data_IF_322200149620
#
_entry.id   IF_322200149620
#
_cell.length_a   1.000
_cell.length_b   1.000
_cell.length_c   1.000
_cell.angle_alpha   90.00
_cell.angle_beta   90.00
_cell.angle_gamma   90.00
#
_symmetry.space_group_name_H-M   'P 1'
#
loop_
_entity.id
_entity.type
_entity.pdbx_description
1 polymer ?
#
# COMPACT_ATOMS: atom_id res chain seq x y z
N UNK A 1 17.36 -23.20 22.07
CA UNK A 1 17.14 -21.61 21.21
C UNK A 1 16.52 -20.79 20.80
N UNK A 2 15.92 -20.12 20.88
CA UNK A 2 14.55 -19.76 20.46
C UNK A 2 14.91 -19.25 18.80
N UNK A 3 13.98 -20.07 18.04
CA UNK A 3 13.66 -19.44 16.45
C UNK A 3 13.55 -17.93 16.24
N UNK A 4 14.08 -17.30 16.73
CA UNK A 4 14.61 -15.49 16.95
C UNK A 4 14.45 -15.09 15.29
N UNK A 5 15.97 -15.55 14.83
CA UNK A 5 16.03 -15.64 13.45
C UNK A 5 15.16 -15.59 12.75
N UNK A 6 14.38 -17.09 12.55
CA UNK A 6 13.29 -17.78 11.84
C UNK A 6 12.40 -16.57 11.52
N UNK A 7 11.99 -16.00 12.62
CA UNK A 7 10.61 -15.14 12.63
C UNK A 7 11.09 -13.91 12.69
N UNK A 8 12.49 -13.16 12.09
CA UNK A 8 12.79 -11.64 12.62
C UNK A 8 12.67 -11.15 13.54
N UNK A 9 12.71 -11.65 14.92
CA UNK A 9 11.73 -11.19 15.83
C UNK A 9 12.56 -9.76 16.15
N UNK A 10 13.79 -9.71 16.30
CA UNK A 10 14.32 -7.96 16.20
C UNK A 10 13.95 -6.94 15.21
N UNK A 11 13.49 -6.99 14.24
CA UNK A 11 12.55 -6.57 13.22
C UNK A 11 11.10 -5.58 14.24
N UNK A 12 10.76 -6.19 14.87
CA UNK A 12 9.95 -5.44 15.91
C UNK A 12 9.84 -4.45 16.10
N UNK A 13 11.00 -4.10 17.03
CA UNK A 13 11.12 -2.78 17.46
C UNK A 13 10.94 -1.59 16.76
N UNK A 14 11.07 -2.09 15.41
CA UNK A 14 10.59 -0.73 13.93
C UNK A 14 9.66 -0.84 13.51
N UNK A 15 8.31 -1.47 14.46
CA UNK A 15 6.98 -1.47 13.82
C UNK A 15 6.25 -0.14 14.00
N UNK A 16 6.65 0.91 14.73
CA UNK A 16 5.99 1.72 14.98
C UNK A 16 6.57 2.97 13.67
N UNK A 17 7.98 2.45 13.45
CA UNK A 17 8.71 3.22 12.25
C UNK A 17 8.34 3.14 10.64
N UNK A 18 7.89 1.69 10.12
CA UNK A 18 6.86 1.36 9.45
C UNK A 18 5.34 1.98 9.66
N UNK A 19 4.62 1.97 10.59
CA UNK A 19 3.11 3.08 10.75
C UNK A 19 3.84 4.49 10.24
N UNK A 20 4.98 5.07 10.84
CA UNK A 20 5.56 6.10 10.22
C UNK A 20 5.48 6.41 8.86
N UNK A 21 6.39 5.22 8.21
CA UNK A 21 6.59 5.84 7.07
C UNK A 21 5.61 5.27 5.94
N UNK A 22 4.56 4.57 6.28
CA UNK A 22 3.11 4.65 5.46
C UNK A 22 2.45 5.66 5.72
N UNK A 23 2.13 5.77 7.04
CA UNK A 23 1.37 7.40 7.36
C UNK A 23 1.73 8.85 6.29
N UNK A 24 3.54 8.80 6.29
CA UNK A 24 3.94 9.82 5.61
C UNK A 24 3.95 9.47 4.11
N UNK A 25 4.26 8.65 3.64
CA UNK A 25 4.23 8.28 2.60
C UNK A 25 2.95 8.32 1.41
N UNK A 26 1.80 7.89 2.33
CA UNK A 26 0.03 7.99 1.95
C UNK A 26 -0.15 9.47 2.04
N UNK A 27 0.13 10.04 2.97
CA UNK A 27 -0.57 11.46 3.19
C UNK A 27 0.35 12.31 2.25
N UNK A 28 1.89 12.34 1.80
CA UNK A 28 2.74 12.99 0.95
C UNK A 28 1.94 13.02 -0.27
N UNK A 29 1.17 11.66 -0.60
CA UNK A 29 1.33 11.32 -2.39
C UNK A 29 -0.33 12.29 -2.04
N UNK A 30 -1.50 12.06 -1.52
CA UNK A 30 -2.36 12.79 -1.27
C UNK A 30 -2.13 14.06 -1.09
N UNK A 31 -1.33 14.42 -0.38
CA UNK A 31 -1.42 16.45 -0.33
C UNK A 31 -0.49 17.01 -1.76
N UNK A 32 0.16 15.85 -2.65
CA UNK A 32 0.68 16.26 -3.26
C UNK A 32 0.21 16.53 -4.76
N UNK A 33 -0.92 15.12 -4.85
CA UNK A 33 -1.99 15.11 -6.25
C UNK A 33 -2.74 15.79 -5.71
N UNK A 34 -3.51 16.33 -4.79
CA UNK A 34 -4.75 16.83 -4.71
C UNK A 34 -4.48 18.52 -4.87
N UNK A 35 -3.18 18.87 -3.92
CA UNK A 35 -2.52 19.93 -4.09
C UNK A 35 -2.66 20.75 -5.87
N UNK A 36 -2.54 20.15 -6.73
CA UNK A 36 -1.99 20.41 -7.96
C UNK A 36 -3.73 20.28 -8.77
N UNK A 37 -4.67 19.73 -8.31
CA UNK A 37 -6.12 20.01 -8.24
C UNK A 37 -6.60 21.45 -7.67
N UNK A 38 -6.20 21.62 -6.46
CA UNK A 38 -7.03 22.92 -5.88
C UNK A 38 -6.31 24.07 -6.07
N UNK A 39 -5.02 24.12 -6.16
CA UNK A 39 -4.28 25.19 -6.80
C UNK A 39 -4.43 25.62 -8.09
N UNK A 40 -5.62 24.98 -8.57
CA UNK A 40 -5.28 25.28 -10.03
C UNK A 40 -6.66 25.50 -10.61
N UNK A 41 -7.92 26.63 -11.13
CA UNK A 41 -9.32 26.55 -11.50
C UNK A 41 -9.33 25.38 -12.50
N UNK A 42 -8.44 25.09 -13.53
CA UNK A 42 -8.77 24.38 -14.79
C UNK A 42 -8.27 22.78 -14.36
N UNK A 43 -7.72 22.72 -13.72
CA UNK A 43 -7.55 21.28 -13.31
C UNK A 43 -8.60 21.28 -12.03
N UNK A 44 -9.14 21.76 -11.26
CA UNK A 44 -10.36 21.22 -10.42
C UNK A 44 -11.69 21.40 -11.24
N UNK A 45 -11.77 22.37 -12.78
CA UNK A 45 -12.86 21.74 -13.57
C UNK A 45 -12.65 20.36 -14.11
N UNK A 46 -11.63 20.18 -14.76
CA UNK A 46 -11.55 18.86 -15.03
C UNK A 46 -11.79 17.55 -13.91
N UNK A 47 -11.35 17.95 -12.44
CA UNK A 47 -12.36 16.92 -11.68
C UNK A 47 -13.47 16.74 -11.71
N UNK A 48 -14.21 18.30 -11.24
CA UNK A 48 -15.39 17.93 -11.67
C UNK A 48 -16.40 17.53 -13.22
N UNK A 49 -15.78 18.10 -14.07
CA UNK A 49 -15.91 17.02 -15.54
C UNK A 49 -15.87 15.48 -15.39
N UNK A 50 -14.54 15.61 -14.77
CA UNK A 50 -14.46 13.36 -14.45
C UNK A 50 -15.50 13.16 -13.43
N UNK A 51 -16.37 13.54 -11.94
CA UNK A 51 -17.27 12.98 -11.66
C UNK A 51 -18.54 13.66 -12.23
N UNK A 52 -18.29 13.86 -13.28
CA UNK A 52 -19.82 14.33 -14.29
C UNK A 52 -20.03 13.14 -15.08
N UNK A 53 -18.96 12.53 -15.76
CA UNK A 53 -18.52 11.47 -16.51
C UNK A 53 -18.79 10.76 -15.66
N UNK A 54 -18.48 10.07 -14.54
CA UNK A 54 -19.09 8.94 -13.81
C UNK A 54 -20.30 8.89 -13.36
N UNK A 55 -20.86 9.62 -14.05
CA UNK A 55 -22.70 9.90 -12.85
C UNK A 55 -22.55 10.15 -11.94
N UNK A 56 -22.28 10.99 -10.93
CA UNK A 56 -21.95 11.58 -9.72
C UNK A 56 -23.48 12.44 -9.89
N UNK A 57 -24.38 12.64 -8.87
CA UNK A 57 -25.49 13.58 -8.81
C UNK A 57 -25.25 15.00 -8.85
N UNK A 58 -24.31 15.42 -7.81
CA UNK A 58 -23.64 16.81 -7.77
C UNK A 58 -22.35 17.06 -8.15
N UNK A 59 -21.84 16.89 -9.40
CA UNK A 59 -20.39 16.85 -9.50
C UNK A 59 -19.22 18.39 -9.20
N UNK A 60 -20.16 18.92 -9.14
CA UNK A 60 -19.68 20.89 -8.71
C UNK A 60 -19.14 20.62 -7.15
N UNK A 61 -20.02 19.75 -6.29
CA UNK A 61 -20.18 19.64 -4.54
C UNK A 61 -19.17 18.34 -4.44
N UNK A 62 -18.96 17.29 -4.93
CA UNK A 62 -18.85 16.07 -5.10
C UNK A 62 -17.24 16.58 -5.20
N UNK A 63 -16.64 16.41 -6.57
CA UNK A 63 -15.70 16.79 -7.31
C UNK A 63 -14.53 17.71 -6.34
N UNK A 64 -14.97 18.95 -5.72
CA UNK A 64 -13.88 19.73 -5.29
C UNK A 64 -13.87 19.09 -3.50
N UNK A 65 -15.28 18.60 -2.83
CA UNK A 65 -15.45 17.69 -1.70
C UNK A 65 -14.16 16.60 -1.64
N UNK A 66 -14.10 16.16 -2.49
CA UNK A 66 -13.08 14.78 -2.35
C UNK A 66 -12.09 14.67 -2.63
N UNK A 67 -11.68 16.36 -3.64
CA UNK A 67 -10.33 16.82 -3.51
C UNK A 67 -9.61 16.98 -2.43
N UNK A 68 -10.71 18.31 -1.53
CA UNK A 68 -10.46 18.61 -0.09
C UNK A 68 -10.09 17.19 1.06
N UNK A 69 -11.19 16.81 1.08
CA UNK A 69 -10.93 15.71 1.97
C UNK A 69 -9.89 14.88 1.57
N UNK A 70 -9.51 14.78 0.13
CA UNK A 70 -8.26 13.47 0.46
C UNK A 70 -6.91 14.58 0.90
N UNK A 71 -6.94 15.92 0.44
CA UNK A 71 -5.95 16.42 0.78
C UNK A 71 -6.05 16.69 2.54
N UNK A 72 -6.73 17.14 3.01
CA UNK A 72 -7.07 16.72 4.31
C UNK A 72 -6.69 15.70 5.21
N UNK A 73 -6.88 14.39 4.67
CA UNK A 73 -6.53 13.30 5.38
C UNK A 73 -5.23 13.25 4.97
N UNK A 74 -4.88 13.83 4.19
CA UNK A 74 -2.94 13.60 3.46
C UNK A 74 -2.23 14.45 4.72
N UNK A 75 -2.50 15.63 4.70
CA UNK A 75 -2.18 16.64 6.53
C UNK A 75 -2.54 15.91 7.48
N UNK A 76 -3.33 15.12 7.97
CA UNK A 76 -3.79 14.52 9.14
C UNK A 76 -2.57 13.18 9.01
N UNK A 77 -2.56 12.85 7.96
CA UNK A 77 -1.63 11.18 7.99
C UNK A 77 -0.14 11.60 8.52
N UNK A 78 0.06 12.58 7.86
CA UNK A 78 1.22 13.01 8.07
C UNK A 78 1.62 13.49 9.28
N UNK A 79 1.19 14.25 10.01
CA UNK A 79 1.01 14.73 11.18
C UNK A 79 0.70 13.52 12.19
N UNK A 80 -0.01 12.59 11.75
CA UNK A 80 -0.79 11.51 12.86
C UNK A 80 -1.51 11.70 13.84
N UNK A 81 -2.23 12.58 13.57
CA UNK A 81 -3.59 13.35 14.03
C UNK A 81 -5.00 12.86 13.81
N UNK A 82 -5.57 12.25 14.56
CA UNK A 82 -6.91 11.93 14.37
C UNK A 82 -6.94 10.59 13.38
N UNK A 83 -5.42 9.75 13.50
CA UNK A 83 -4.88 8.93 12.64
C UNK A 83 -6.41 7.71 11.98
N UNK A 84 -6.69 7.51 13.31
CA UNK A 84 -8.19 6.06 13.13
C UNK A 84 -9.27 6.84 11.97
N UNK A 85 -9.45 8.00 12.39
CA UNK A 85 -10.50 9.02 11.69
C UNK A 85 -10.15 9.45 10.52
N UNK A 86 -8.81 9.58 9.86
CA UNK A 86 -8.17 10.09 8.42
C UNK A 86 -7.98 8.58 7.94
N UNK A 87 -7.51 7.63 8.54
CA UNK A 87 -7.96 6.07 7.98
C UNK A 87 -9.35 5.82 7.72
N UNK A 88 -10.52 6.02 8.41
CA UNK A 88 -12.17 5.39 8.28
C UNK A 88 -12.41 6.73 6.95
N UNK A 89 -12.15 8.14 6.77
CA UNK A 89 -11.97 8.87 6.04
C UNK A 89 -11.36 8.41 4.59
N UNK A 90 -10.39 7.83 4.50
CA UNK A 90 -9.52 8.10 3.65
C UNK A 90 -10.22 6.61 2.98
N UNK A 91 -10.33 5.42 3.47
CA UNK A 91 -11.07 4.12 3.14
C UNK A 91 -12.27 4.19 2.62
N UNK A 92 -13.33 5.08 2.99
CA UNK A 92 -14.49 5.56 2.42
C UNK A 92 -14.21 5.97 1.11
N UNK A 93 -13.65 7.04 1.14
CA UNK A 93 -13.62 7.95 -0.04
C UNK A 93 -12.98 7.03 -1.24
N UNK A 94 -12.02 6.00 -1.04
CA UNK A 94 -11.47 5.30 -2.17
C UNK A 94 -12.88 3.86 -2.10
N UNK A 95 -13.93 3.49 -1.58
CA UNK A 95 -14.89 2.69 -1.62
C UNK A 95 -15.53 3.92 -2.36
N UNK A 96 -15.72 4.86 -1.93
CA UNK A 96 -16.68 5.81 -3.43
C UNK A 96 -15.75 5.59 -4.52
N UNK A 97 -14.68 6.11 -4.73
CA UNK A 97 -14.20 5.73 -6.16
C UNK A 97 -14.26 4.39 -6.63
N UNK A 98 -14.42 3.27 -5.91
CA UNK A 98 -13.65 2.05 -5.90
C UNK A 98 -15.57 1.38 -6.84
N UNK A 99 -16.96 2.17 -6.25
CA UNK A 99 -18.08 1.31 -6.59
C UNK A 99 -18.14 2.61 -7.94
N UNK A 100 -18.35 4.21 -7.71
CA UNK A 100 -18.35 4.75 -8.87
C UNK A 100 -17.74 4.79 -9.96
N UNK A 101 -16.29 4.66 -9.57
CA UNK A 101 -15.28 5.07 -10.91
C UNK A 101 -14.98 3.50 -11.66
N UNK A 102 -13.94 2.56 -10.64
CA UNK A 102 -13.70 1.29 -11.62
C UNK A 102 -13.64 0.03 -10.94
N UNK A 103 -15.03 0.13 -11.02
CA UNK A 103 -15.57 -1.36 -10.76
C UNK A 103 -15.28 -2.38 -12.13
N UNK A 104 -15.77 -1.28 -13.36
CA UNK A 104 -15.45 -2.17 -14.20
C UNK A 104 -14.13 -2.51 -14.70
N UNK A 105 -12.96 -1.72 -14.18
CA UNK A 105 -11.65 -1.38 -14.37
C UNK A 105 -10.89 -2.74 -14.42
N UNK A 106 -10.33 -3.12 -15.26
CA UNK A 106 -8.96 -4.09 -14.70
C UNK A 106 -8.53 -3.91 -13.57
N UNK A 107 -8.49 -5.17 -13.01
CA UNK A 107 -7.71 -5.41 -11.08
C UNK A 107 -6.64 -4.93 -11.35
N UNK A 108 -5.60 -4.48 -12.40
CA UNK A 108 -4.53 -3.58 -12.13
C UNK A 108 -4.91 -2.48 -12.74
N UNK A 109 -5.90 -1.47 -12.85
CA UNK A 109 -6.33 -0.10 -12.50
C UNK A 109 -6.91 0.02 -11.42
N UNK A 110 -7.50 -0.87 -10.84
CA UNK A 110 -7.97 -1.24 -9.14
C UNK A 110 -6.93 -0.96 -8.39
N UNK A 111 -6.15 -1.39 -8.92
CA UNK A 111 -5.00 -1.19 -7.32
C UNK A 111 -4.86 -0.36 -6.67
N UNK A 112 -3.87 1.28 -7.37
CA UNK A 112 -4.33 1.71 -6.87
C UNK A 112 -5.31 2.29 -5.64
N UNK A 113 -6.29 2.24 -6.00
CA UNK A 113 -7.76 2.30 -5.05
C UNK A 113 -8.11 1.71 -3.79
N UNK A 114 -7.15 0.11 -4.32
CA UNK A 114 -7.35 -0.61 -3.28
C UNK A 114 -6.40 -0.62 -2.24
N UNK A 115 -4.91 -0.03 -2.36
CA UNK A 115 -3.73 -0.06 -1.82
C UNK A 115 -4.29 0.90 -0.78
N UNK A 116 -4.64 1.93 -1.47
CA UNK A 116 -5.10 3.20 -0.41
C UNK A 116 -6.45 3.12 0.41
N UNK A 117 -7.28 2.40 -0.38
CA UNK A 117 -8.49 1.79 0.67
C UNK A 117 -8.40 0.94 2.09
N UNK A 118 -7.33 -0.23 1.69
CA UNK A 118 -6.53 -0.88 2.37
C UNK A 118 -5.58 -0.92 3.65
N UNK A 119 -4.85 0.37 3.19
CA UNK A 119 -4.04 1.58 3.93
C UNK A 119 -4.94 2.06 4.87
N UNK A 120 -6.02 2.93 4.75
CA UNK A 120 -6.85 3.52 5.15
C UNK A 120 -7.64 2.56 6.29
N UNK A 121 -7.83 1.43 6.13
CA UNK A 121 -8.59 -0.09 7.54
C UNK A 121 -7.42 0.03 7.84
N UNK A 122 -5.93 -0.15 7.41
CA UNK A 122 -5.19 -0.64 8.38
C UNK A 122 -4.63 0.44 9.54
N UNK A 123 -4.59 2.02 8.78
CA UNK A 123 -4.58 2.72 10.00
C UNK A 123 -5.66 2.81 10.81
N UNK A 124 -6.82 2.88 10.46
CA UNK A 124 -7.92 2.82 11.37
C UNK A 124 -8.14 1.66 12.41
N UNK A 125 -7.66 0.48 11.83
CA UNK A 125 -7.68 -0.62 12.88
C UNK A 125 -6.18 -0.60 13.94
N UNK A 126 -5.01 0.01 13.38
CA UNK A 126 -3.31 -0.02 14.26
C UNK A 126 -3.58 1.49 14.95
N UNK A 127 -3.99 2.17 14.40
CA UNK A 127 -3.44 3.47 14.77
C UNK A 127 -2.41 4.42 14.21
N UNK A 128 -1.61 5.36 14.61
CA UNK A 128 -0.60 5.95 14.15
C UNK A 128 0.57 5.43 15.06
N UNK A 129 0.44 4.88 15.50
CA UNK A 129 1.91 4.21 16.40
C UNK A 129 2.81 5.73 16.51
N UNK A 130 3.86 5.54 17.93
CA UNK A 130 4.82 5.90 18.79
C UNK A 130 4.99 7.68 18.15
N UNK A 131 4.80 8.09 17.11
CA UNK A 131 5.15 8.95 16.11
C UNK A 131 3.88 9.79 15.97
N UNK A 132 3.18 9.40 16.35
CA UNK A 132 2.03 10.50 15.54
C UNK A 132 1.73 11.30 16.84
N UNK A 133 1.04 12.66 16.58
CA UNK A 133 0.53 13.29 17.02
C UNK A 133 -0.21 13.04 18.46
N UNK A 134 -1.07 11.99 17.58
CA UNK A 134 -2.25 10.98 18.85
C UNK A 134 -1.67 10.84 20.07
N UNK A 135 -0.47 10.28 20.11
CA UNK A 135 0.75 9.72 21.29
C UNK A 135 0.96 10.21 21.82
N UNK A 136 0.93 12.08 21.94
CA UNK A 136 0.78 13.07 22.64
C UNK A 136 -0.28 13.81 22.99
N UNK A 137 -1.34 13.55 22.49
CA UNK A 137 -2.70 13.28 22.86
C UNK A 137 -3.55 12.81 23.74
N UNK A 138 -4.07 13.16 24.89
CA UNK A 138 -4.55 12.27 25.85
C UNK A 138 -6.19 12.25 25.17
N UNK A 139 -6.71 11.47 24.26
CA UNK A 139 -7.87 12.05 23.47
C UNK A 139 -8.88 10.23 23.26
N UNK A 140 -9.59 9.83 24.54
CA UNK A 140 -10.07 8.35 25.01
C UNK A 140 -11.21 8.75 24.26
N UNK A 141 -12.43 9.10 23.69
CA UNK A 141 -13.24 9.16 23.11
C UNK A 141 -12.96 9.18 21.50
N UNK A 142 -11.80 10.13 21.25
CA UNK A 142 -11.80 10.08 19.52
C UNK A 142 -10.99 9.37 19.10
N UNK A 143 -10.20 8.09 19.88
CA UNK A 143 -9.09 7.54 19.34
C UNK A 143 -9.88 5.96 19.07
N UNK A 144 -11.40 6.15 18.79
CA UNK A 144 -12.10 4.44 18.12
C UNK A 144 -11.39 3.46 18.82
N UNK A 145 -10.96 2.69 19.91
CA UNK A 145 -9.83 2.16 20.44
C UNK A 145 -10.95 0.49 19.86
N UNK A 146 -12.12 0.53 19.87
CA UNK A 146 -12.31 -0.81 19.97
C UNK A 146 -12.02 -1.36 18.27
N UNK A 147 -12.02 -0.06 17.21
CA UNK A 147 -11.32 -0.73 15.70
C UNK A 147 -10.08 -1.62 16.11
N UNK A 148 -9.36 -1.57 17.18
CA UNK A 148 -7.95 -2.65 17.43
C UNK A 148 -8.06 -4.07 17.77
N UNK A 149 -9.54 -4.27 17.60
CA UNK A 149 -10.11 -5.42 17.19
C UNK A 149 -9.61 -6.25 15.85
N UNK A 150 -9.86 -5.36 14.84
CA UNK A 150 -9.58 -5.38 13.48
C UNK A 150 -8.64 -5.37 12.94
N UNK A 151 -7.52 -5.65 13.65
CA UNK A 151 -6.25 -5.18 13.46
C UNK A 151 -5.36 -6.64 12.88
N UNK A 152 -5.91 -7.95 13.33
CA UNK A 152 -5.48 -9.11 12.05
C UNK A 152 -6.26 -8.79 10.83
N UNK A 153 -7.54 -8.67 11.21
CA UNK A 153 -8.53 -8.66 9.65
C UNK A 153 -7.72 -7.62 8.54
N UNK A 154 -7.31 -6.70 9.25
CA UNK A 154 -6.96 -5.64 8.30
C UNK A 154 -5.34 -5.92 7.81
N UNK A 155 -3.91 -6.60 8.39
CA UNK A 155 -3.36 -7.33 8.10
C UNK A 155 -3.75 -8.22 6.83
N UNK A 156 -4.61 -9.38 7.14
CA UNK A 156 -4.86 -10.02 6.36
C UNK A 156 -5.39 -9.72 4.97
N UNK A 157 -6.30 -8.50 5.10
CA UNK A 157 -6.95 -8.45 4.18
C UNK A 157 -5.71 -7.42 2.69
N UNK A 158 -4.65 -6.56 3.66
CA UNK A 158 -3.81 -5.93 3.26
C UNK A 158 -2.69 -7.02 2.24
N UNK A 159 -2.95 -8.29 3.15
CA UNK A 159 -1.84 -8.90 2.48
C UNK A 159 -2.28 -10.19 1.30
N UNK A 160 -3.90 -9.79 1.38
CA UNK A 160 -4.31 -10.45 0.18
C UNK A 160 -4.58 -9.32 -0.92
N UNK A 161 -4.52 -8.37 -1.22
CA UNK A 161 -4.73 -7.46 -2.09
C UNK A 161 -3.41 -7.36 -2.54
N UNK A 162 -2.28 -7.21 -1.76
CA UNK A 162 -0.81 -6.82 -2.22
C UNK A 162 -0.57 -8.30 -2.78
N UNK A 163 -0.83 -9.11 -2.53
CA UNK A 163 -0.08 -10.87 -3.08
C UNK A 163 -1.44 -11.29 -3.91
N UNK A 164 -2.41 -10.67 -4.00
CA UNK A 164 -3.15 -10.98 -5.63
C UNK A 164 -2.63 -9.92 -6.44
N UNK A 165 -1.96 -8.67 -6.16
CA UNK A 165 -1.63 -7.49 -6.89
C UNK A 165 -0.23 -8.29 -7.91
N UNK A 166 0.55 -8.54 -6.89
CA UNK A 166 1.98 -9.45 -7.69
C UNK A 166 1.66 -10.56 -8.05
N UNK A 167 0.56 -11.70 -8.13
CA UNK A 167 0.57 -12.85 -8.75
C UNK A 167 0.17 -12.35 -10.22
N UNK A 168 -1.08 -11.29 -10.10
CA UNK A 168 -1.78 -10.98 -11.00
C UNK A 168 -0.74 -10.38 -11.91
N UNK A 169 -0.08 -8.98 -11.42
CA UNK A 169 0.87 -8.32 -12.11
C UNK A 169 1.99 -9.11 -13.11
N UNK A 170 2.42 -10.09 -12.55
CA UNK A 170 3.25 -11.07 -13.39
C UNK A 170 2.76 -12.20 -14.29
N UNK A 171 1.65 -12.96 -13.79
CA UNK A 171 1.16 -13.94 -15.09
C UNK A 171 1.10 -13.84 -15.93
N UNK A 172 1.09 -12.39 -16.79
CA UNK A 172 1.11 -12.84 -18.29
C UNK A 172 2.99 -12.75 -18.45
N UNK A 173 3.94 -12.36 -18.02
CA UNK A 173 5.04 -13.15 -18.04
C UNK A 173 5.33 -14.07 -17.88
N UNK A 174 4.53 -15.17 -17.15
CA UNK A 174 5.25 -16.62 -16.67
C UNK A 174 4.61 -16.96 -17.74
N UNK A 175 3.23 -16.67 -18.38
CA UNK A 175 2.43 -17.88 -19.29
C UNK A 175 2.32 -17.38 -20.64
N UNK A 176 3.63 -15.80 -21.12
CA UNK A 176 3.89 -15.58 -22.59
C UNK A 176 5.48 -15.38 -22.50
N UNK A 177 6.37 -16.23 -23.12
CA UNK A 177 7.68 -16.01 -23.62
C UNK A 177 8.21 -14.73 -24.29
N UNK A 178 7.10 -14.10 -24.96
CA UNK A 178 7.03 -12.72 -25.41
C UNK A 178 6.95 -11.48 -24.49
N UNK A 179 5.69 -11.88 -23.60
CA UNK A 179 6.01 -10.70 -22.88
C UNK A 179 7.21 -10.84 -21.63
N UNK A 180 7.49 -11.73 -21.23
CA UNK A 180 8.92 -12.00 -20.75
C UNK A 180 10.43 -11.02 -21.43
N UNK A 181 10.27 -11.64 -22.66
CA UNK A 181 10.94 -10.37 -23.27
C UNK A 181 10.84 -9.24 -23.55
N UNK A 182 9.81 -8.72 -23.68
CA UNK A 182 9.13 -7.23 -23.91
C UNK A 182 10.01 -6.72 -22.37
N UNK A 183 9.41 -7.47 -21.06
CA UNK A 183 9.99 -7.08 -20.02
C UNK A 183 11.68 -7.11 -20.19
N UNK A 184 12.38 -7.86 -20.38
CA UNK A 184 13.61 -7.96 -20.58
C UNK A 184 14.12 -6.63 -21.27
N UNK A 185 13.62 -6.48 -22.04
CA UNK A 185 13.71 -4.88 -23.41
C UNK A 185 13.38 -3.76 -22.34
N UNK A 186 12.63 -3.85 -21.81
CA UNK A 186 12.06 -2.58 -20.59
C UNK A 186 13.10 -2.43 -19.39
N UNK A 187 13.29 -3.22 -19.41
CA UNK A 187 14.82 -3.53 -18.14
C UNK A 187 16.18 -3.00 -18.71
N UNK A 188 16.26 -3.82 -20.03
CA UNK A 188 17.49 -3.15 -20.94
C UNK A 188 17.63 -1.43 -21.46
N UNK A 189 16.46 -1.26 -21.40
CA UNK A 189 16.35 0.56 -21.87
C UNK A 189 16.55 1.21 -20.14
N UNK A 190 16.27 0.67 -19.32
CA UNK A 190 16.52 1.11 -18.00
C UNK A 190 17.99 1.04 -17.35
N UNK A 191 18.62 0.22 -18.41
CA UNK A 191 20.22 0.22 -17.46
C UNK A 191 20.27 -1.08 -16.70
N UNK A 192 19.52 -2.18 -16.69
CA UNK A 192 19.54 -3.27 -15.95
C UNK A 192 20.81 -4.21 -16.38
N UNK A 193 21.78 -4.77 -15.46
CA UNK A 193 22.85 -5.48 -16.13
C UNK A 193 22.26 -7.14 -16.25
N UNK A 194 22.36 -7.65 -17.05
CA UNK A 194 22.24 -9.27 -17.62
C UNK A 194 20.57 -8.87 -17.46
N UNK A 195 20.06 -7.98 -18.24
CA UNK A 195 18.59 -7.95 -18.45
C UNK A 195 17.49 -9.38 -18.57
N UNK A 196 18.27 -9.76 -19.34
CA UNK A 196 17.54 -11.46 -19.55
C UNK A 196 17.30 -12.63 -18.79
N UNK A 197 18.36 -11.96 -17.36
CA UNK A 197 18.32 -13.01 -15.91
C UNK A 197 17.53 -12.23 -15.06
N UNK A 198 17.72 -10.82 -15.17
CA UNK A 198 17.11 -10.10 -14.27
C UNK A 198 15.43 -9.94 -14.26
N UNK A 199 14.86 -9.86 -15.71
CA UNK A 199 13.65 -9.74 -15.81
C UNK A 199 12.81 -11.38 -15.03
N UNK A 200 13.21 -12.20 -15.24
CA UNK A 200 12.86 -13.49 -14.61
C UNK A 200 13.25 -13.42 -13.21
N UNK A 201 14.21 -13.30 -12.73
CA UNK A 201 14.45 -13.28 -11.79
C UNK A 201 13.57 -12.25 -11.05
N UNK A 202 13.33 -11.07 -11.15
CA UNK A 202 11.67 -10.12 -10.41
C UNK A 202 10.79 -10.71 -10.71
N UNK A 203 9.83 -11.17 -11.79
CA UNK A 203 8.93 -12.17 -12.22
C UNK A 203 8.45 -12.48 -11.21
N UNK A 204 9.64 -14.08 -10.94
CA UNK A 204 9.30 -15.27 -10.13
C UNK A 204 9.44 -14.70 -8.75
N UNK A 205 10.04 -13.79 -8.25
CA UNK A 205 10.63 -13.29 -7.22
C UNK A 205 8.82 -12.55 -6.65
N UNK A 206 8.59 -11.89 -7.78
CA UNK A 206 7.21 -11.37 -7.60
C UNK A 206 6.16 -12.24 -6.81
N UNK A 207 5.81 -13.21 -8.06
CA UNK A 207 5.01 -14.21 -7.87
C UNK A 207 5.22 -14.92 -6.77
N UNK A 208 5.95 -15.71 -6.12
CA UNK A 208 6.83 -16.47 -4.92
C UNK A 208 6.17 -15.21 -3.62
N UNK A 209 6.58 -13.89 -3.53
CA UNK A 209 6.08 -12.87 -2.71
C UNK A 209 4.74 -13.82 -2.67
N UNK A 210 3.98 -12.77 -3.86
CA UNK A 210 2.70 -12.94 -3.90
C UNK A 210 1.65 -13.80 -2.90
N UNK A 211 2.30 -15.36 -3.60
CA UNK A 211 1.83 -16.75 -2.91
C UNK A 211 1.88 -16.73 -1.48
N UNK A 212 3.28 -16.19 -1.30
CA UNK A 212 3.83 -16.46 0.20
C UNK A 212 2.86 -15.15 1.49
N UNK A 213 2.74 -14.37 0.87
CA UNK A 213 1.99 -13.32 1.40
C UNK A 213 0.22 -13.45 1.44
N UNK A 214 -0.39 -14.51 0.54
CA UNK A 214 -1.50 -15.07 0.66
C UNK A 214 -1.71 -15.89 1.68
N UNK A 215 -0.80 -16.64 1.64
CA UNK A 215 -0.32 -17.79 2.83
C UNK A 215 -0.83 -17.24 4.34
N UNK A 216 0.25 -15.95 4.08
CA UNK A 216 1.17 -16.00 5.36
C UNK A 216 2.14 -16.73 5.83
N UNK A 217 2.89 -17.14 4.80
CA UNK A 217 4.14 -17.69 5.17
C UNK A 217 5.53 -16.90 5.09
N UNK A 218 6.43 -17.20 5.84
CA UNK A 218 7.71 -16.29 6.39
C UNK A 218 7.20 -14.60 5.83
N UNK A 219 6.39 -14.11 6.64
CA UNK A 219 5.61 -12.95 6.26
C UNK A 219 6.66 -11.57 6.98
N UNK A 220 7.65 -12.20 7.75
CA UNK A 220 8.62 -11.10 7.97
C UNK A 220 9.97 -10.89 6.70
N UNK A 221 10.28 -11.94 6.56
CA UNK A 221 11.29 -12.11 5.51
C UNK A 221 10.35 -12.02 4.17
N UNK A 222 9.25 -12.04 3.37
CA UNK A 222 9.08 -12.04 2.33
C UNK A 222 8.38 -10.44 2.48
N UNK A 223 8.19 -9.78 3.82
CA UNK A 223 8.15 -8.10 3.50
C UNK A 223 9.57 -7.73 2.81
N UNK A 224 10.61 -8.06 3.13
CA UNK A 224 12.53 -7.67 2.88
C UNK A 224 12.63 -8.01 1.83
N UNK A 225 11.92 -9.03 1.20
CA UNK A 225 12.25 -9.12 -0.37
C UNK A 225 10.92 -8.36 -1.26
N UNK A 226 9.87 -8.38 -0.63
CA UNK A 226 8.95 -7.09 -1.20
C UNK A 226 9.88 -6.09 -1.57
N UNK A 227 10.28 -5.20 0.01
CA UNK A 227 10.68 -4.03 -0.15
C UNK A 227 12.22 -4.09 -0.64
N UNK A 228 13.11 -4.91 -0.85
CA UNK A 228 14.00 -5.16 -1.90
C UNK A 228 13.31 -4.87 -3.35
N UNK A 229 12.62 -6.17 -4.01
CA UNK A 229 12.06 -6.12 -5.02
C UNK A 229 11.83 -4.63 -5.64
N UNK A 230 11.43 -3.60 -4.57
CA UNK A 230 10.23 -2.44 -5.22
C UNK A 230 11.27 -1.41 -5.27
N UNK A 231 12.24 -1.51 -3.85
CA UNK A 231 13.37 -0.54 -4.09
C UNK A 231 14.67 -0.74 -5.29
N UNK A 232 14.53 -1.33 -5.74
CA UNK A 232 15.25 -1.80 -7.07
C UNK A 232 14.41 -1.23 -8.53
N UNK A 233 13.37 -1.33 -8.68
CA UNK A 233 12.33 -0.82 -9.19
C UNK A 233 11.84 0.87 -8.93
N UNK A 234 12.15 1.11 -7.59
CA UNK A 234 12.29 2.59 -7.69
C UNK A 234 13.26 3.68 -7.76
N UNK A 235 14.48 2.78 -7.55
CA UNK A 235 15.58 3.36 -7.72
C UNK A 235 16.41 3.59 -9.26
N UNK A 236 15.95 2.61 -9.99
CA UNK A 236 16.32 1.89 -11.82
C UNK A 236 15.47 2.46 -12.33
N UNK A 237 13.74 2.24 -12.22
CA UNK A 237 12.84 2.89 -13.31
C UNK A 237 11.97 4.18 -13.42
N UNK A 238 11.74 4.40 -11.47
CA UNK A 238 10.98 5.48 -11.26
C UNK A 238 11.74 6.99 -11.26
N UNK A 239 13.66 6.84 -10.44
CA UNK A 239 13.87 7.87 -9.60
C UNK A 239 13.82 9.07 -10.63
N UNK A 240 13.54 8.95 -11.53
CA UNK A 240 13.74 10.64 -12.43
C UNK A 240 12.31 11.08 -13.06
N UNK A 241 11.28 10.41 -12.74
CA UNK A 241 10.23 10.47 -13.00
C UNK A 241 9.30 11.06 -11.35
N UNK A 242 7.97 11.98 -11.22
CA UNK A 242 7.56 12.68 -10.39
C UNK A 242 6.86 11.98 -9.54
N UNK A 243 6.25 11.96 -8.53
CA UNK A 243 6.24 11.30 -7.50
C UNK A 243 4.81 10.30 -7.37
N UNK A 244 3.85 10.69 -8.23
CA UNK A 244 2.73 10.21 -8.69
C UNK A 244 3.02 8.68 -9.64
N UNK A 245 4.54 8.84 -10.33
CA UNK A 245 4.92 7.30 -10.89
C UNK A 245 5.49 6.71 -9.94
N UNK A 246 6.16 7.57 -9.16
CA UNK A 246 6.55 6.54 -7.73
C UNK A 246 5.68 5.76 -7.26
N UNK A 247 4.53 6.05 -7.01
CA UNK A 247 3.59 6.03 -5.97
C UNK A 247 3.35 4.21 -5.96
N UNK A 248 3.13 3.75 -7.48
CA UNK A 248 2.94 2.24 -7.30
C UNK A 248 3.86 1.16 -6.93
N UNK A 249 5.30 1.95 -7.01
CA UNK A 249 6.22 1.22 -6.29
C UNK A 249 6.68 0.95 -5.38
N UNK A 250 6.51 2.81 -4.71
CA UNK A 250 6.90 3.50 -3.28
C UNK A 250 6.12 2.49 -2.20
N UNK A 251 4.53 2.85 -2.57
CA UNK A 251 4.30 2.25 -1.48
C UNK A 251 3.79 0.86 -1.06
N UNK A 252 4.67 -0.12 -2.25
CA UNK A 252 4.87 -1.74 -1.75
C UNK A 252 5.86 -1.55 -1.31
N UNK A 253 6.87 -0.90 -1.12
CA UNK A 253 8.37 -0.97 -0.19
C UNK A 253 7.85 -0.49 1.18
N UNK A 254 6.87 0.35 1.63
CA UNK A 254 5.93 0.55 2.98
C UNK A 254 5.42 -0.49 3.37
N UNK A 255 4.96 -1.58 2.50
CA UNK A 255 3.95 -2.16 2.95
C UNK A 255 5.42 -3.52 2.98
N UNK A 256 5.96 -3.68 2.41
CA UNK A 256 6.95 -4.92 2.96
C UNK A 256 7.96 -4.58 4.23
N UNK A 257 8.13 -3.12 4.60
CA UNK A 257 8.19 -2.98 5.69
C UNK A 257 7.64 -2.72 6.99
N UNK A 258 6.29 -2.62 6.53
CA UNK A 258 5.15 -3.33 7.38
C UNK A 258 5.38 -4.59 7.85
N UNK A 259 4.87 -5.23 6.91
CA UNK A 259 4.88 -7.01 6.81
C UNK A 259 6.30 -7.32 7.86
N UNK A 260 7.88 -6.38 7.22
CA UNK A 260 8.43 -6.91 8.07
C UNK A 260 9.12 -7.16 9.68
N UNK A 261 8.43 -5.93 9.85
CA UNK A 261 8.33 -5.51 10.96
C UNK A 261 6.92 -5.95 12.31
N UNK A 262 5.89 -5.62 11.36
CA UNK A 262 4.64 -5.66 12.59
C UNK A 262 4.34 -7.11 12.31
N UNK A 263 4.71 -8.15 10.92
CA UNK A 263 4.57 -9.44 11.21
C UNK A 263 3.07 -9.48 10.37
N UNK A 264 2.52 -10.88 10.57
CA UNK A 264 1.47 -11.49 9.64
C UNK A 264 -0.10 -11.69 10.19
N UNK A 265 -0.12 -11.69 11.87
CA UNK A 265 -1.29 -11.46 12.20
C UNK A 265 -1.49 -12.64 12.43
N UNK A 266 -3.13 -12.95 13.07
CA UNK A 266 -3.43 -14.36 13.84
C UNK A 266 -3.97 -15.33 12.41
N UNK A 267 -4.18 -14.58 11.36
CA UNK A 267 -4.69 -14.66 9.78
C UNK A 267 -3.40 -15.63 8.98
N UNK A 268 -2.41 -16.59 9.85
CA UNK A 268 -0.70 -16.44 8.56
C UNK A 268 -0.59 -17.76 9.41
N UNK A 269 -0.13 -18.73 8.28
CA UNK A 269 0.26 -20.39 8.17
C UNK A 269 1.58 -19.89 9.28
N UNK A 270 2.56 -18.82 9.38
CA UNK A 270 3.40 -18.53 10.39
C UNK A 270 2.63 -19.32 11.69
N UNK A 271 1.82 -18.65 12.31
CA UNK A 271 1.31 -19.30 13.34
C UNK A 271 1.43 -20.63 13.60
N UNK A 272 0.60 -21.83 12.61
CA UNK A 272 0.72 -23.14 12.47
C UNK A 272 2.25 -23.57 12.73
N UNK A 273 3.64 -22.99 12.16
CA UNK A 273 5.06 -23.02 11.87
C UNK A 273 5.06 -22.95 13.57
N UNK A 274 5.09 -21.65 13.91
CA UNK A 274 5.12 -21.08 15.28
C UNK A 274 5.29 -22.11 16.62
N UNK A 275 3.70 -22.47 16.32
CA UNK A 275 3.06 -23.79 17.46
C UNK A 275 3.58 -25.28 17.80
N UNK A 276 4.53 -25.41 16.15
CA UNK A 276 5.15 -26.89 15.89
C UNK A 276 6.36 -26.74 16.68
N UNK A 277 7.25 -25.96 16.29
CA UNK A 277 8.52 -25.21 16.84
C UNK A 277 8.87 -25.03 17.99
N UNK A 278 7.32 -24.91 18.96
CA UNK A 278 7.18 -24.11 20.50
C UNK A 278 6.86 -25.85 21.59
N UNK A 279 6.52 -26.46 20.75
CA UNK A 279 6.30 -28.11 21.15
C UNK A 279 7.81 -28.92 21.24
#
# INVERSE_FOLDING_TARGET
MRHDWLFLTPATRFGDHALLALRWLTGAFLVWEMWFNISNPATMARVVDYFAANGFAWPHFFGPLSAWAQFLIGIALILGLATRWAGLALAFNFVVGMVMVHLDDTFRQQWPALALLFTGLLLAAWGGGRYALDARMNWPPLLLSRLERLRDVALLALRLVTGTFLVHGVWDNITSAERMREFADFLAAHGFAWPHLMAPLSVYAQLFIGIALIAGLATRWIGLLLAFNFVIAVTMVHWEQGFRDWWPAIVLVAFGFLFATIGAGRYAADNLLERRTAT
#
